data_IF_159579236453
#
_entry.id   IF_159579236453
#
_cell.length_a   1.000
_cell.length_b   1.000
_cell.length_c   1.000
_cell.angle_alpha   90.00
_cell.angle_beta   90.00
_cell.angle_gamma   90.00
#
_symmetry.space_group_name_H-M   'P 1'
#
loop_
_entity.id
_entity.type
_entity.pdbx_description
1 polymer ?
#
# COMPACT_ATOMS: atom_id res chain seq x y z
N UNK A 1 -62.39 23.25 40.12
CA UNK A 1 -60.43 23.43 41.21
C UNK A 1 -59.88 21.85 40.80
N UNK A 2 -58.93 22.47 39.77
CA UNK A 2 -57.84 21.80 39.92
C UNK A 2 -58.04 20.16 39.61
N UNK A 3 -56.98 18.97 38.53
CA UNK A 3 -55.65 19.33 37.96
C UNK A 3 -55.35 18.86 36.98
N UNK A 4 -55.01 19.10 35.99
CA UNK A 4 -54.12 18.26 35.07
C UNK A 4 -53.07 17.76 35.21
N UNK A 5 -52.83 16.61 34.37
CA UNK A 5 -51.97 15.72 34.09
C UNK A 5 -50.31 16.33 33.88
N UNK A 6 -49.51 15.43 34.04
CA UNK A 6 -48.59 15.86 33.19
C UNK A 6 -47.39 14.38 33.09
N UNK A 7 -47.11 13.26 32.36
CA UNK A 7 -46.33 12.66 32.55
C UNK A 7 -45.17 13.11 31.21
N UNK A 8 -43.74 13.00 32.22
CA UNK A 8 -42.90 13.63 31.54
C UNK A 8 -41.73 12.33 30.91
N UNK A 9 -42.36 12.35 29.39
CA UNK A 9 -41.20 11.47 29.17
C UNK A 9 -39.92 11.87 28.57
N UNK A 10 -39.02 11.04 29.53
CA UNK A 10 -37.50 11.32 29.20
C UNK A 10 -36.87 10.92 27.90
N UNK A 11 -37.04 11.24 26.61
CA UNK A 11 -36.19 11.41 25.29
C UNK A 11 -34.90 11.26 25.41
N UNK A 12 -34.40 9.72 25.35
CA UNK A 12 -32.79 10.00 25.62
C UNK A 12 -32.27 10.00 23.82
N UNK A 13 -31.68 11.09 23.85
CA UNK A 13 -30.75 11.34 22.76
C UNK A 13 -29.61 10.47 22.73
N UNK A 14 -29.56 10.02 21.24
CA UNK A 14 -28.70 8.94 20.99
C UNK A 14 -27.69 9.84 20.72
N UNK A 15 -26.70 10.21 21.33
CA UNK A 15 -25.48 10.86 20.06
C UNK A 15 -25.10 10.03 18.94
N UNK A 16 -25.19 10.75 17.49
CA UNK A 16 -24.14 10.15 16.55
C UNK A 16 -22.93 10.62 16.89
N UNK A 17 -21.87 9.67 16.96
CA UNK A 17 -20.66 10.09 16.87
C UNK A 17 -20.25 9.96 15.32
N UNK A 18 -20.26 11.02 14.99
CA UNK A 18 -19.28 10.78 13.62
C UNK A 18 -18.04 9.85 13.61
N UNK A 19 -18.17 9.48 13.26
CA UNK A 19 -16.49 8.34 12.83
C UNK A 19 -16.23 9.09 11.71
N UNK A 20 -14.99 9.69 11.47
CA UNK A 20 -14.33 10.62 10.75
C UNK A 20 -13.97 9.49 9.57
N UNK A 21 -14.56 10.04 8.54
CA UNK A 21 -14.37 9.42 7.12
C UNK A 21 -12.83 9.54 7.02
N UNK A 22 -12.61 8.26 7.16
CA UNK A 22 -10.91 7.95 6.46
C UNK A 22 -10.83 8.20 5.23
N UNK A 23 -9.68 9.24 4.80
CA UNK A 23 -9.70 10.02 3.50
C UNK A 23 -9.18 8.73 2.86
N UNK A 24 -9.62 8.92 1.87
CA UNK A 24 -9.05 7.86 0.90
C UNK A 24 -7.69 7.51 0.33
N UNK A 25 -6.84 6.41 0.46
CA UNK A 25 -5.65 6.06 0.38
C UNK A 25 -5.37 7.32 -0.79
N UNK A 26 -3.77 7.69 -0.96
CA UNK A 26 -3.14 8.58 -1.48
C UNK A 26 -2.68 7.69 -2.71
N UNK A 27 -3.16 5.99 -3.06
CA UNK A 27 -2.45 5.34 -3.82
C UNK A 27 -3.48 4.45 -4.10
N UNK A 28 -3.33 3.69 -5.05
CA UNK A 28 -4.58 2.61 -5.74
C UNK A 28 -3.97 0.78 -5.74
N UNK A 29 -5.03 0.56 -5.14
CA UNK A 29 -5.40 -0.93 -5.35
C UNK A 29 -4.98 -1.68 -6.40
N UNK A 30 -5.13 -0.83 -7.72
CA UNK A 30 -5.55 -1.48 -8.98
C UNK A 30 -6.98 -2.11 -9.09
N UNK A 31 -6.66 -3.28 -9.97
CA UNK A 31 -7.75 -3.98 -10.25
C UNK A 31 -7.61 -5.46 -10.10
N UNK A 32 -8.21 -6.24 -10.66
CA UNK A 32 -8.39 -8.02 -10.25
C UNK A 32 -8.02 -8.87 -11.31
N UNK A 33 -6.94 -8.09 -12.34
CA UNK A 33 -6.81 -8.84 -13.50
C UNK A 33 -5.68 -9.77 -13.18
N UNK A 34 -4.67 -10.08 -12.12
CA UNK A 34 -3.71 -11.02 -11.65
C UNK A 34 -4.08 -12.36 -11.87
N UNK A 35 -3.01 -13.58 -12.28
CA UNK A 35 -3.57 -14.98 -11.89
C UNK A 35 -4.42 -14.98 -10.49
N UNK A 36 -3.75 -14.56 -9.39
CA UNK A 36 -3.57 -14.67 -8.11
C UNK A 36 -4.91 -14.12 -7.78
N UNK A 37 -5.98 -13.27 -8.33
CA UNK A 37 -6.59 -12.35 -7.89
C UNK A 37 -8.00 -12.78 -7.43
N UNK A 38 -8.09 -12.27 -5.93
CA UNK A 38 -9.56 -12.86 -5.54
C UNK A 38 -9.28 -14.05 -4.97
N UNK A 39 -8.01 -14.60 -4.37
CA UNK A 39 -7.82 -15.88 -3.89
C UNK A 39 -8.05 -15.91 -2.22
N UNK A 40 -7.66 -14.75 -1.93
CA UNK A 40 -7.60 -14.69 -0.04
C UNK A 40 -6.77 -14.36 0.38
N UNK A 41 -6.08 -13.82 -0.63
CA UNK A 41 -4.60 -12.92 0.50
C UNK A 41 -4.04 -11.73 -0.88
N UNK A 42 -3.23 -10.90 -0.33
CA UNK A 42 -2.70 -10.14 -0.91
C UNK A 42 -1.51 -10.20 -2.13
N UNK A 43 -1.55 -10.33 -3.00
CA UNK A 43 -0.54 -10.67 -3.94
C UNK A 43 0.22 -9.47 -4.37
N UNK A 44 -0.10 -8.22 -4.01
CA UNK A 44 1.06 -6.96 -4.25
C UNK A 44 1.87 -6.64 -3.64
N UNK A 45 3.43 -7.12 -4.40
CA UNK A 45 4.47 -6.32 -3.53
C UNK A 45 5.18 -5.36 -3.07
N UNK A 46 4.33 -4.07 -3.36
CA UNK A 46 4.08 -2.95 -2.84
C UNK A 46 3.32 -3.05 -1.58
N UNK A 47 2.78 -3.79 -0.92
CA UNK A 47 2.26 -4.08 0.42
C UNK A 47 3.34 -5.51 1.30
N UNK A 48 3.05 -5.49 2.52
CA UNK A 48 4.00 -6.12 3.70
C UNK A 48 3.19 -6.12 5.03
N UNK A 49 2.92 -7.29 5.20
CA UNK A 49 2.35 -7.83 6.59
C UNK A 49 1.39 -9.29 6.55
N UNK A 50 0.75 -9.60 7.12
CA UNK A 50 0.22 -10.33 7.44
C UNK A 50 -1.08 -10.80 6.56
N UNK A 51 -1.66 -10.09 5.61
CA UNK A 51 -2.85 -10.42 4.88
C UNK A 51 -2.02 -10.53 3.32
N UNK A 52 -0.61 -10.74 3.35
CA UNK A 52 0.33 -10.98 2.27
C UNK A 52 0.23 -12.66 1.66
N UNK A 53 0.19 -13.17 0.48
CA UNK A 53 0.61 -14.39 0.05
C UNK A 53 1.67 -14.93 0.73
N UNK A 54 1.80 -16.14 0.38
CA UNK A 54 3.13 -16.53 0.98
C UNK A 54 4.06 -17.13 -0.22
N UNK A 55 3.59 -17.29 -1.09
CA UNK A 55 4.37 -17.24 -2.30
C UNK A 55 4.98 -16.32 -3.24
N UNK A 56 6.14 -16.53 -3.78
CA UNK A 56 6.69 -15.35 -4.56
C UNK A 56 6.19 -14.71 -5.32
N UNK A 57 6.15 -13.31 -5.00
CA UNK A 57 5.60 -12.40 -5.78
C UNK A 57 6.45 -11.42 -7.09
N UNK A 58 6.09 -11.27 -7.98
CA UNK A 58 6.53 -10.70 -9.07
C UNK A 58 5.85 -9.28 -9.29
N UNK A 59 6.47 -8.61 -10.22
CA UNK A 59 6.50 -7.19 -10.59
C UNK A 59 5.26 -7.27 -11.54
N UNK A 60 4.87 -8.49 -12.09
CA UNK A 60 3.26 -8.60 -12.62
C UNK A 60 2.29 -8.73 -12.06
N UNK A 61 2.57 -9.08 -10.62
CA UNK A 61 1.14 -8.69 -9.85
C UNK A 61 0.99 -7.37 -8.85
N UNK A 62 2.34 -6.26 -9.38
CA UNK A 62 1.82 -5.01 -8.75
C UNK A 62 0.28 -4.40 -9.80
N UNK A 63 -0.32 -3.95 -8.62
CA UNK A 63 -1.68 -3.86 -9.17
C UNK A 63 -2.93 -4.39 -9.63
N UNK A 64 -2.59 -5.22 -9.62
CA UNK A 64 -3.54 -6.81 -10.42
C UNK A 64 -4.17 -7.66 -9.21
N UNK A 65 -3.88 -7.54 -7.96
CA UNK A 65 -4.94 -7.85 -6.64
C UNK A 65 -5.61 -6.92 -6.07
N UNK A 66 -6.71 -5.86 -6.68
CA UNK A 66 -6.93 -5.02 -5.87
C UNK A 66 -8.07 -5.25 -4.70
N UNK A 67 -8.98 -6.27 -4.71
CA UNK A 67 -9.88 -6.79 -3.95
C UNK A 67 -9.11 -7.17 -2.75
N UNK A 68 -8.52 -8.18 -2.36
CA UNK A 68 -7.93 -8.49 -1.28
C UNK A 68 -6.85 -7.96 -0.74
N UNK A 69 -6.11 -7.29 -1.57
CA UNK A 69 -5.09 -5.79 -0.85
C UNK A 69 -5.68 -5.38 -0.20
N UNK A 70 -6.96 -4.73 -0.73
CA UNK A 70 -7.86 -3.44 -0.25
C UNK A 70 -8.79 -4.11 1.12
N UNK A 71 -8.90 -4.94 1.37
CA UNK A 71 -9.32 -5.63 2.10
C UNK A 71 -8.41 -6.22 3.32
N UNK A 72 -7.28 -6.45 3.18
CA UNK A 72 -6.60 -6.32 3.56
C UNK A 72 -5.76 -5.36 4.48
N UNK A 73 -5.47 -4.53 3.54
CA UNK A 73 -5.39 -3.02 4.01
C UNK A 73 -6.73 -2.54 4.87
N UNK A 74 -7.45 -2.46 4.46
CA UNK A 74 -8.90 -1.50 5.50
C UNK A 74 -9.23 -2.75 6.95
N UNK A 75 -8.49 -3.88 7.33
CA UNK A 75 -8.51 -4.92 8.20
C UNK A 75 -7.23 -3.98 9.33
N UNK A 76 -6.28 -3.53 8.41
CA UNK A 76 -4.62 -3.35 8.51
C UNK A 76 -4.06 -4.46 9.03
N UNK A 77 -4.01 -5.27 8.39
CA UNK A 77 -3.21 -6.89 8.30
C UNK A 77 -1.96 -6.56 7.45
N UNK A 78 -1.85 -5.61 6.13
CA UNK A 78 -1.00 -5.08 5.39
C UNK A 78 -0.77 -3.69 5.43
N UNK A 79 0.34 -3.17 5.01
CA UNK A 79 0.72 -1.66 5.13
C UNK A 79 1.26 -1.91 3.41
N UNK A 80 1.83 -0.34 3.10
CA UNK A 80 2.73 -0.07 2.20
C UNK A 80 3.85 -0.21 2.36
N UNK A 81 5.15 -0.66 1.95
CA UNK A 81 6.11 -0.79 2.35
C UNK A 81 6.86 -0.06 2.11
N UNK A 82 7.89 0.20 3.01
CA UNK A 82 8.77 1.42 2.99
C UNK A 82 8.12 2.68 2.43
N UNK A 83 7.19 3.18 2.42
CA UNK A 83 6.89 4.56 2.51
C UNK A 83 6.16 5.29 3.79
N UNK A 84 6.66 6.30 3.96
CA UNK A 84 6.59 7.18 5.28
C UNK A 84 5.04 7.36 5.12
N UNK A 85 4.03 8.32 6.25
CA UNK A 85 3.24 9.08 6.02
C UNK A 85 3.06 10.15 5.28
N UNK A 86 3.95 10.89 4.64
CA UNK A 86 4.13 11.88 3.96
C UNK A 86 4.07 11.18 2.28
N UNK A 87 4.12 9.83 2.12
CA UNK A 87 4.57 9.39 0.87
C UNK A 87 6.10 9.42 0.61
N UNK A 88 6.91 9.57 1.31
CA UNK A 88 8.16 9.46 1.02
C UNK A 88 8.97 8.10 1.05
N UNK A 89 9.60 7.84 -0.05
CA UNK A 89 10.11 6.25 0.13
C UNK A 89 11.22 5.93 0.97
N UNK A 90 10.86 4.87 1.56
CA UNK A 90 12.24 4.29 1.68
C UNK A 90 13.11 3.57 1.10
N UNK A 91 14.45 4.15 0.69
CA UNK A 91 14.88 3.39 -0.23
C UNK A 91 15.71 2.64 0.49
N UNK A 92 15.92 2.30 1.30
CA UNK A 92 16.65 1.00 2.47
C UNK A 92 18.03 1.65 2.52
N UNK A 93 18.60 -0.06 1.96
CA UNK A 93 19.96 -0.15 2.07
C UNK A 93 21.01 -0.48 0.81
N UNK A 94 22.29 -0.62 0.48
CA UNK A 94 22.68 -1.18 -1.08
C UNK A 94 23.40 -2.63 -0.34
N UNK A 95 22.45 -3.34 -0.28
CA UNK A 95 23.03 -5.28 -0.08
C UNK A 95 21.91 -5.69 -1.11
N UNK A 96 23.01 -6.53 -1.62
CA UNK A 96 22.55 -7.49 -2.55
C UNK A 96 23.46 -7.48 -3.20
N UNK A 97 23.13 -8.67 -5.10
CA UNK A 97 24.50 -9.26 -6.19
C UNK A 97 23.70 -7.31 -7.20
N UNK A 98 22.46 -6.72 -6.85
CA UNK A 98 22.22 -5.90 -8.11
C UNK A 98 22.50 -4.49 -7.24
N UNK A 99 22.86 -4.29 -6.18
CA UNK A 99 22.67 -2.84 -5.28
C UNK A 99 24.10 -2.19 -6.21
N UNK A 100 24.24 -1.06 -6.50
CA UNK A 100 25.30 -0.23 -6.86
C UNK A 100 25.22 -0.72 -7.63
N UNK A 101 24.81 -0.88 -8.75
CA UNK A 101 25.31 -1.19 -9.99
C UNK A 101 24.85 -0.34 -11.31
N UNK A 102 24.38 0.48 -10.67
CA UNK A 102 23.85 1.89 -11.72
C UNK A 102 22.08 1.55 -12.58
N UNK A 103 21.69 1.00 -12.01
CA UNK A 103 20.36 0.82 -12.45
C UNK A 103 19.59 0.71 -11.07
N UNK A 104 18.42 1.02 -10.64
CA UNK A 104 17.34 0.86 -9.88
C UNK A 104 16.51 -0.72 -9.94
N UNK A 105 16.54 -1.71 -9.23
CA UNK A 105 16.21 -3.12 -8.99
C UNK A 105 15.30 -3.06 -7.97
N UNK A 106 14.39 -1.75 -7.34
CA UNK A 106 13.35 -1.77 -6.37
C UNK A 106 12.03 -1.93 -6.97
N UNK A 107 11.39 -2.98 -7.25
CA UNK A 107 10.17 -3.05 -8.18
C UNK A 107 8.96 -2.30 -7.80
N UNK A 108 9.30 -1.63 -6.64
CA UNK A 108 7.85 -0.25 -6.21
C UNK A 108 8.12 1.16 -6.97
N UNK A 109 9.20 1.37 -7.67
CA UNK A 109 9.32 1.89 -8.64
C UNK A 109 9.20 1.73 -10.06
N UNK A 110 9.12 2.75 -11.05
CA UNK A 110 9.34 2.78 -12.22
C UNK A 110 9.55 3.92 -12.85
N UNK A 111 9.99 3.76 -14.12
CA UNK A 111 10.76 4.99 -15.13
C UNK A 111 12.51 4.47 -15.85
N UNK A 112 12.87 5.64 -16.05
CA UNK A 112 14.10 5.44 -17.00
C UNK A 112 15.58 4.80 -16.04
N UNK A 113 15.09 4.90 -14.74
CA UNK A 113 16.36 4.46 -14.25
C UNK A 113 16.34 2.97 -13.49
N UNK A 114 15.19 2.16 -13.73
CA UNK A 114 15.25 1.11 -13.33
C UNK A 114 16.08 0.18 -14.53
N UNK A 115 16.50 -0.65 -13.59
CA UNK A 115 17.04 -2.19 -14.58
C UNK A 115 16.15 -2.83 -15.58
N UNK A 116 16.46 -2.69 -16.83
CA UNK A 116 16.26 -3.86 -17.35
C UNK A 116 16.18 -5.18 -17.14
N UNK A 117 16.60 -6.26 -16.29
CA UNK A 117 16.63 -7.50 -15.86
C UNK A 117 15.29 -7.58 -14.82
N UNK A 118 14.88 -8.81 -14.95
CA UNK A 118 13.56 -9.48 -14.07
C UNK A 118 13.98 -8.73 -12.92
N UNK A 119 12.95 -7.96 -12.15
CA UNK A 119 13.24 -7.77 -11.07
C UNK A 119 12.44 -8.44 -9.55
N UNK A 120 13.52 -8.30 -8.37
CA UNK A 120 13.16 -9.89 -7.61
C UNK A 120 12.72 -9.18 -6.03
N UNK A 121 11.72 -9.92 -5.37
CA UNK A 121 10.98 -8.99 -4.23
C UNK A 121 12.12 -9.31 -3.37
N UNK A 122 12.88 -9.71 -3.60
CA UNK A 122 13.62 -9.54 -2.21
C UNK A 122 14.91 -7.87 -2.50
N UNK A 123 14.80 -7.75 -3.76
CA UNK A 123 15.51 -6.56 -3.81
C UNK A 123 14.65 -5.20 -3.71
N UNK A 124 13.90 -5.50 -3.34
CA UNK A 124 13.14 -4.19 -2.50
C UNK A 124 13.97 -3.62 -1.53
N UNK A 125 14.08 -2.27 -1.65
CA UNK A 125 14.87 -1.63 -0.66
C UNK A 125 16.35 -2.00 -0.08
N UNK A 126 16.61 -2.66 -1.28
CA UNK A 126 18.48 -3.19 -1.02
C UNK A 126 18.84 -2.44 -2.64
N UNK A 127 18.80 -1.37 -3.39
CA UNK A 127 19.32 -0.64 -4.34
C UNK A 127 19.66 0.77 -3.93
N UNK A 128 19.74 1.40 -2.63
CA UNK A 128 19.44 2.75 -2.05
C UNK A 128 20.17 3.53 -2.99
N UNK A 129 20.93 3.28 -3.14
CA UNK A 129 22.04 4.56 -3.72
C UNK A 129 21.66 4.92 -5.32
N UNK A 130 21.37 3.86 -5.61
CA UNK A 130 20.70 4.24 -7.47
C UNK A 130 19.30 4.44 -7.66
N UNK A 131 18.21 3.39 -6.81
CA UNK A 131 17.08 4.03 -6.84
C UNK A 131 16.60 5.59 -6.48
N UNK A 132 17.44 5.84 -5.38
CA UNK A 132 17.58 7.18 -4.57
C UNK A 132 17.90 8.78 -5.36
N UNK A 133 18.69 8.11 -5.99
CA UNK A 133 19.58 8.97 -6.88
C UNK A 133 18.70 9.35 -8.47
N UNK A 134 18.52 8.25 -8.56
CA UNK A 134 17.52 8.27 -9.80
C UNK A 134 15.74 8.67 -9.50
N UNK A 135 15.38 8.62 -8.35
CA UNK A 135 14.12 9.46 -7.95
C UNK A 135 14.27 11.02 -7.90
N UNK A 136 15.68 11.11 -7.39
CA UNK A 136 15.58 12.69 -6.85
C UNK A 136 16.07 13.34 -8.55
N UNK A 137 17.06 12.40 -9.36
CA UNK A 137 16.60 12.90 -10.74
C UNK A 137 15.29 13.46 -11.22
N UNK A 138 14.32 12.78 -11.02
CA UNK A 138 13.15 12.48 -11.48
C UNK A 138 12.77 11.67 -12.90
N UNK A 139 13.87 10.94 -12.77
CA UNK A 139 14.02 9.28 -13.63
C UNK A 139 13.13 8.20 -13.17
N UNK A 140 12.59 8.69 -11.97
CA UNK A 140 11.57 7.10 -11.24
C UNK A 140 10.50 7.48 -11.00
N UNK A 141 9.33 7.17 -10.60
CA UNK A 141 8.29 7.17 -9.74
C UNK A 141 8.05 5.90 -8.71
N UNK A 142 7.29 6.18 -7.53
CA UNK A 142 6.19 5.07 -7.02
C UNK A 142 5.35 4.45 -7.79
N UNK A 143 5.21 3.44 -8.13
CA UNK A 143 3.65 2.65 -8.65
C UNK A 143 2.97 2.88 -7.61
N UNK A 144 2.04 4.10 -7.58
CA UNK A 144 1.05 4.50 -6.44
C UNK A 144 -0.02 4.22 -7.37
N UNK A 145 -0.23 4.27 -8.32
CA UNK A 145 -1.82 4.32 -8.85
C UNK A 145 -2.04 3.26 -10.04
#
# INVERSE_FOLDING_TARGET
MKSSAAFAVAFASLALFSIPAQAAPKFSFGTDNGEYANDGECDDPRFEGKGMTRTFLLSDDILNDATDCRAAYEAGTIRLRGIDDNGVPDFGDDKGEYANDGECDDMRFTGEGMTATPLLEEDIMHDATDCGTAYAAGKLQLILK
#
